data_IF_943630752796
#
_entry.id   IF_943630752796
#
_cell.length_a   1.000
_cell.length_b   1.000
_cell.length_c   1.000
_cell.angle_alpha   90.00
_cell.angle_beta   90.00
_cell.angle_gamma   90.00
#
_symmetry.space_group_name_H-M   'P 1'
#
loop_
_entity.id
_entity.type
_entity.pdbx_description
1 polymer ?
#
# COMPACT_ATOMS: atom_id res chain seq x y z
N UNK A 1 -7.17 4.21 -9.23
CA UNK A 1 -6.35 4.19 -8.65
C UNK A 1 -5.77 5.41 -7.30
N UNK A 2 -5.79 4.47 -5.88
CA UNK A 2 -5.67 5.36 -4.68
C UNK A 2 -3.93 5.90 -4.58
N UNK A 3 -4.15 7.31 -4.79
CA UNK A 3 -2.60 7.67 -4.15
C UNK A 3 -1.75 6.71 -3.82
N UNK A 4 -2.16 6.23 -2.96
CA UNK A 4 -1.29 5.19 -1.37
C UNK A 4 -1.10 4.36 -2.66
N UNK A 5 -1.86 3.40 -3.53
CA UNK A 5 -1.68 2.09 -4.59
C UNK A 5 -0.81 2.96 -5.27
N UNK A 6 -0.56 3.79 -6.06
CA UNK A 6 0.61 4.46 -6.80
C UNK A 6 1.61 4.97 -6.22
N UNK A 7 1.42 5.45 -5.16
CA UNK A 7 3.27 5.56 -4.17
C UNK A 7 3.70 3.93 -4.16
N UNK A 8 2.91 2.89 -3.92
CA UNK A 8 3.56 1.74 -2.92
C UNK A 8 3.96 0.65 -4.98
N UNK A 9 3.60 1.34 -5.62
CA UNK A 9 4.03 0.84 -7.34
C UNK A 9 4.95 1.06 -7.90
N UNK A 10 5.29 2.98 -7.62
CA UNK A 10 6.08 3.41 -8.01
C UNK A 10 7.75 2.84 -7.99
N UNK A 11 7.16 1.79 -6.31
CA UNK A 11 8.72 1.32 -5.31
C UNK A 11 8.24 -0.12 -5.97
N UNK A 12 7.39 -1.10 -6.79
CA UNK A 12 7.87 -2.30 -7.14
C UNK A 12 7.91 -2.66 -8.27
N UNK A 13 9.10 -2.49 -8.35
CA UNK A 13 9.49 -2.84 -9.63
C UNK A 13 9.35 -4.36 -10.51
N UNK A 14 8.81 -5.61 -10.17
CA UNK A 14 9.02 -6.71 -10.38
C UNK A 14 7.39 -7.29 -10.67
N UNK A 15 6.38 -5.71 -11.18
CA UNK A 15 4.67 -5.95 -11.40
C UNK A 15 4.86 -7.13 -11.63
N UNK A 16 5.28 -7.34 -12.85
CA UNK A 16 5.23 -8.44 -14.13
C UNK A 16 5.28 -9.90 -13.80
N UNK A 17 6.19 -10.20 -12.93
CA UNK A 17 6.37 -11.08 -11.71
C UNK A 17 5.24 -11.78 -11.39
N UNK A 18 4.41 -10.53 -10.54
CA UNK A 18 2.71 -11.05 -9.72
C UNK A 18 1.97 -10.72 -10.85
N UNK A 19 2.32 -10.99 -11.65
CA UNK A 19 0.18 -11.05 -12.70
C UNK A 19 -0.69 -11.76 -12.24
N UNK A 20 -1.96 -11.14 -11.66
CA UNK A 20 -2.66 -12.29 -11.49
C UNK A 20 -2.99 -12.23 -9.61
N UNK A 21 -2.03 -12.25 -9.32
CA UNK A 21 -1.69 -12.23 -7.93
C UNK A 21 -2.09 -10.50 -7.46
N UNK A 22 -2.99 -10.94 -6.21
CA UNK A 22 -3.52 -10.05 -5.35
C UNK A 22 -2.52 -10.27 -3.65
N UNK A 23 -2.49 -9.12 -3.16
CA UNK A 23 -2.28 -8.88 -1.58
C UNK A 23 -2.53 -7.97 -0.80
N UNK A 24 -3.76 -8.42 0.15
CA UNK A 24 -4.31 -7.67 1.12
C UNK A 24 -3.34 -6.48 2.03
N UNK A 25 -3.00 -5.55 1.97
CA UNK A 25 -1.92 -4.71 3.06
C UNK A 25 -2.97 -3.91 4.34
N UNK A 26 -2.49 -4.29 5.10
CA UNK A 26 -3.18 -3.27 6.18
C UNK A 26 -2.19 -2.76 6.45
N UNK A 27 -2.91 -1.35 6.16
CA UNK A 27 -1.63 0.21 6.56
C UNK A 27 -2.21 0.81 7.94
N UNK A 28 -1.45 1.52 8.78
CA UNK A 28 -1.83 2.54 9.25
C UNK A 28 -1.09 4.41 8.78
N UNK A 29 -1.91 5.07 8.34
CA UNK A 29 -1.14 6.45 8.41
C UNK A 29 -1.46 7.22 9.11
N UNK A 30 0.04 8.19 9.36
CA UNK A 30 -0.22 9.37 10.00
C UNK A 30 -1.27 11.15 9.19
N UNK A 31 -1.75 11.67 9.74
CA UNK A 31 -1.95 12.70 9.16
C UNK A 31 -1.24 13.81 8.09
N UNK A 32 -0.22 13.22 8.02
CA UNK A 32 0.66 14.24 7.18
C UNK A 32 1.21 13.27 6.16
N UNK A 33 0.66 12.24 5.98
CA UNK A 33 1.19 11.10 4.97
C UNK A 33 2.20 10.08 5.73
N UNK A 34 2.60 9.92 6.77
CA UNK A 34 3.79 8.79 7.04
C UNK A 34 3.38 7.58 7.01
N UNK A 35 3.27 6.28 6.39
CA UNK A 35 3.48 5.26 7.07
C UNK A 35 3.73 4.77 8.18
N UNK A 36 3.01 4.94 9.19
CA UNK A 36 2.82 4.35 10.56
C UNK A 36 3.30 2.62 10.99
N UNK A 37 2.80 1.53 10.15
CA UNK A 37 2.74 0.30 10.05
C UNK A 37 2.20 0.08 8.88
N UNK A 38 2.80 -1.50 8.20
CA UNK A 38 2.47 -1.88 7.34
C UNK A 38 2.51 -3.84 7.40
N UNK A 39 1.30 -4.46 7.11
CA UNK A 39 1.36 -5.98 7.16
C UNK A 39 0.51 -6.53 6.19
N UNK A 40 0.95 -7.75 6.42
CA UNK A 40 -0.07 -8.29 5.41
C UNK A 40 -1.51 -8.81 5.94
N UNK A 41 -2.50 -8.88 5.13
CA UNK A 41 -3.40 -9.30 5.69
C UNK A 41 -3.81 -10.85 5.21
N UNK A 42 -3.77 -11.24 3.55
CA UNK A 42 -4.53 -11.96 2.79
C UNK A 42 -3.58 -12.02 1.70
N UNK A 43 -3.28 -13.20 0.68
CA UNK A 43 -3.06 -13.14 -0.57
C UNK A 43 -1.65 -13.98 -0.97
N UNK A 44 -0.93 -14.02 -1.95
CA UNK A 44 0.07 -14.13 -2.60
C UNK A 44 1.23 -14.15 -1.35
N UNK A 45 1.97 -14.98 -0.71
CA UNK A 45 2.97 -14.43 0.46
C UNK A 45 4.03 -13.43 -0.18
N UNK A 46 4.56 -14.38 -1.60
CA UNK A 46 5.63 -13.39 -2.02
C UNK A 46 5.74 -12.04 -2.60
N UNK A 47 4.19 -11.67 -2.76
CA UNK A 47 3.83 -10.40 -4.13
C UNK A 47 3.59 -9.79 -2.41
N UNK A 48 2.57 -10.10 -1.18
CA UNK A 48 2.96 -9.74 -0.08
C UNK A 48 4.11 -8.95 0.83
N UNK A 49 5.06 -9.98 0.49
CA UNK A 49 6.71 -9.26 1.57
C UNK A 49 7.27 -8.36 0.58
N UNK A 50 6.91 -8.44 -0.87
CA UNK A 50 7.27 -7.37 -1.52
C UNK A 50 6.62 -6.40 -1.82
N UNK A 51 5.45 -6.53 -1.42
CA UNK A 51 4.61 -5.02 -1.23
C UNK A 51 4.54 -4.39 -0.37
N UNK A 52 4.60 -4.95 0.66
CA UNK A 52 5.44 -4.49 2.16
C UNK A 52 6.72 -3.88 2.22
N UNK A 53 7.44 -4.30 1.85
CA UNK A 53 8.85 -3.67 1.21
C UNK A 53 8.58 -2.70 0.64
N UNK A 54 8.02 -2.58 -1.09
CA UNK A 54 7.85 -1.21 -1.58
C UNK A 54 7.02 -0.15 -0.76
N UNK A 55 5.87 -0.65 0.38
CA UNK A 55 5.09 0.27 0.58
C UNK A 55 5.92 1.27 2.04
N UNK A 56 6.91 0.36 2.81
CA UNK A 56 7.95 0.92 3.76
C UNK A 56 8.59 2.04 2.93
N UNK A 57 9.21 2.44 1.50
CA UNK A 57 9.88 2.69 1.09
C UNK A 57 9.00 4.00 -0.01
N UNK A 58 7.95 3.80 0.21
CA UNK A 58 7.20 4.79 -0.64
C UNK A 58 6.72 5.90 0.26
N UNK A 59 6.51 7.11 -0.65
CA UNK A 59 6.36 8.58 0.30
C UNK A 59 4.77 8.45 -0.27
N UNK A 60 4.26 8.54 0.83
CA UNK A 60 2.69 8.80 0.87
C UNK A 60 2.28 10.09 1.04
N UNK A 61 2.00 10.99 -0.25
CA UNK A 61 1.44 12.33 -0.23
C UNK A 61 0.46 12.39 1.52
N UNK A 62 0.53 13.35 1.85
CA UNK A 62 -0.37 14.12 2.89
C UNK A 62 -1.90 13.69 2.24
N UNK A 63 -2.99 12.99 2.89
CA UNK A 63 -4.38 12.96 2.96
C UNK A 63 -4.92 14.42 2.19
N UNK A 64 -5.49 14.72 1.13
CA UNK A 64 -6.67 15.92 0.63
C UNK A 64 -7.40 16.40 1.48
N UNK A 65 -7.65 15.72 2.83
CA UNK A 65 -9.17 15.80 3.61
C UNK A 65 -8.81 14.95 4.61
N UNK A 66 -9.23 15.46 5.93
CA UNK A 66 -9.66 14.50 7.36
C UNK A 66 -10.76 13.45 6.72
N UNK A 67 -11.63 13.58 5.71
CA UNK A 67 -12.30 12.58 5.69
C UNK A 67 -11.58 11.56 4.93
N UNK A 68 -10.36 11.92 4.11
CA UNK A 68 -9.78 10.73 3.33
C UNK A 68 -8.91 10.41 4.11
N UNK A 69 -8.42 10.66 5.39
CA UNK A 69 -7.23 10.18 6.50
C UNK A 69 -7.91 9.58 7.45
N UNK A 70 -9.31 9.84 7.78
CA UNK A 70 -10.26 9.22 8.62
C UNK A 70 -10.56 7.48 8.05
N UNK A 71 -10.40 7.45 6.78
CA UNK A 71 -10.77 6.07 6.17
C UNK A 71 -9.30 5.51 5.84
N UNK A 72 -8.24 6.25 5.68
CA UNK A 72 -6.88 5.53 5.65
C UNK A 72 -6.30 5.17 6.67
N UNK A 73 -6.26 6.17 7.81
CA UNK A 73 -5.72 5.78 9.01
C UNK A 73 -5.60 4.55 9.71
N UNK A 74 -6.31 3.68 9.22
CA UNK A 74 -6.33 2.11 9.90
C UNK A 74 -6.80 1.31 8.70
N UNK A 75 -6.85 1.17 7.05
CA UNK A 75 -7.05 0.53 6.36
C UNK A 75 -6.69 -0.76 5.61
N UNK A 76 -7.77 -1.76 5.47
CA UNK A 76 -6.97 -2.60 4.51
C UNK A 76 -7.23 -2.33 2.97
N UNK A 77 -5.83 -2.88 2.05
CA UNK A 77 -5.90 -2.09 0.72
C UNK A 77 -5.32 -3.12 -0.12
N UNK A 78 -6.27 -3.82 -1.02
CA UNK A 78 -5.63 -4.83 -1.93
C UNK A 78 -4.76 -4.11 -2.99
N UNK A 79 -3.87 -4.90 -2.79
CA UNK A 79 -2.53 -4.67 -3.72
C UNK A 79 -2.52 -5.61 -4.91
N UNK A 80 -2.90 -4.97 -6.27
CA UNK A 80 -2.50 -5.56 -7.61
C UNK A 80 -1.83 -5.09 -8.66
N UNK A 81 -0.66 -5.87 -8.76
CA UNK A 81 0.29 -5.24 -9.46
C UNK A 81 -0.01 -5.22 -10.93
N UNK A 82 -0.27 -3.98 -11.91
CA UNK A 82 -0.75 -4.37 -12.94
C UNK A 82 0.26 -4.16 -14.00
#
# INVERSE_FOLDING_TARGET
MGQIQAAIQSKFYDASSYAGKTCDLRIKLAPDGLLISVQSAGGDPALCQAAVAAARQARIPKPPSDAVYQHFKNSTLEFKPQ
#
